data_IF_205649023903
#
_entry.id   IF_205649023903
#
_cell.length_a   1.000
_cell.length_b   1.000
_cell.length_c   1.000
_cell.angle_alpha   90.00
_cell.angle_beta   90.00
_cell.angle_gamma   90.00
#
_symmetry.space_group_name_H-M   'P 1'
#
loop_
_entity.id
_entity.type
_entity.pdbx_description
1 polymer ?
#
# COMPACT_ATOMS: atom_id res chain seq x y z
N UNK A 1 -6.60 28.18 -3.24
CA UNK A 1 -8.14 27.56 -3.96
C UNK A 1 -7.99 25.74 -3.11
N UNK A 2 -9.17 25.35 -3.00
CA UNK A 2 -9.55 24.16 -2.54
C UNK A 2 -9.10 23.03 -3.65
N UNK A 3 -8.34 21.80 -3.69
CA UNK A 3 -8.34 20.93 -4.09
C UNK A 3 -9.40 19.93 -4.20
N UNK A 4 -10.10 19.17 -4.79
CA UNK A 4 -10.39 18.24 -4.62
C UNK A 4 -10.04 16.71 -5.87
N UNK A 5 -9.78 15.73 -4.82
CA UNK A 5 -8.73 14.40 -5.45
C UNK A 5 -10.22 13.39 -5.15
N UNK A 6 -9.81 12.70 -6.20
CA UNK A 6 -11.09 11.25 -6.00
C UNK A 6 -9.50 10.45 -6.61
N UNK A 7 -9.91 9.42 -5.88
CA UNK A 7 -8.68 8.06 -5.53
C UNK A 7 -9.73 6.74 -6.05
N UNK A 8 -9.34 6.77 -7.45
CA UNK A 8 -10.07 5.49 -7.80
C UNK A 8 -9.06 4.01 -8.15
N UNK A 9 -9.14 3.31 -7.51
CA UNK A 9 -8.78 1.52 -7.79
C UNK A 9 -9.70 0.73 -8.03
N UNK A 10 -8.43 -0.09 -9.39
CA UNK A 10 -9.20 -0.68 -10.21
C UNK A 10 -8.73 -2.29 -10.24
N UNK A 11 -9.27 -3.35 -10.87
CA UNK A 11 -8.22 -4.12 -11.65
C UNK A 11 -7.31 -4.24 -12.47
N UNK A 12 -7.02 -2.88 -13.32
CA UNK A 12 -5.72 -2.81 -14.29
C UNK A 12 -5.32 -1.78 -13.47
N UNK A 13 -4.95 -1.00 -12.61
CA UNK A 13 -4.44 -0.01 -11.91
C UNK A 13 -5.00 1.11 -11.19
N UNK A 14 -4.45 1.57 -10.65
CA UNK A 14 -4.86 3.18 -9.60
C UNK A 14 -4.86 4.45 -11.00
N UNK A 15 -5.99 5.56 -10.55
CA UNK A 15 -5.83 6.56 -11.00
C UNK A 15 -6.74 7.77 -10.19
N UNK A 16 -6.05 8.46 -10.39
CA UNK A 16 -6.38 10.44 -9.64
C UNK A 16 -7.20 11.07 -10.47
N UNK A 17 -7.87 11.44 -9.83
CA UNK A 17 -9.07 12.19 -10.36
C UNK A 17 -8.74 14.21 -10.20
N UNK A 18 -8.18 14.88 -10.65
CA UNK A 18 -8.04 16.26 -9.37
C UNK A 18 -8.89 17.59 -10.25
N UNK A 19 -9.22 17.83 -9.00
CA UNK A 19 -9.94 19.23 -9.53
C UNK A 19 -10.46 20.34 -8.71
N UNK A 20 -10.58 21.29 -9.51
CA UNK A 20 -10.55 22.61 -8.25
C UNK A 20 -11.70 22.59 -7.17
N UNK A 21 -12.17 23.32 -6.78
CA UNK A 21 -13.26 23.45 -5.46
C UNK A 21 -15.03 23.34 -6.64
N UNK A 22 -15.03 24.02 -7.60
CA UNK A 22 -15.43 23.83 -8.50
C UNK A 22 -16.36 22.30 -8.99
N UNK A 23 -15.24 21.86 -9.40
CA UNK A 23 -15.30 20.23 -9.54
C UNK A 23 -15.95 20.15 -11.04
N UNK A 24 -15.64 21.31 -11.69
CA UNK A 24 -16.13 21.20 -13.28
C UNK A 24 -15.14 20.57 -14.30
N UNK A 25 -14.31 20.63 -14.12
CA UNK A 25 -13.13 20.22 -15.14
C UNK A 25 -12.26 19.33 -13.99
N UNK A 26 -11.85 17.97 -14.68
CA UNK A 26 -10.77 17.15 -14.05
C UNK A 26 -9.44 16.76 -14.71
N UNK A 27 -8.58 16.91 -14.33
CA UNK A 27 -7.40 16.32 -14.84
C UNK A 27 -7.29 14.93 -14.31
N UNK A 28 -6.83 14.07 -15.21
CA UNK A 28 -6.94 12.62 -14.90
C UNK A 28 -5.43 12.40 -15.11
N UNK A 29 -5.23 11.22 -14.12
CA UNK A 29 -3.82 10.67 -13.66
C UNK A 29 -3.72 9.47 -13.55
N UNK A 30 -2.59 8.50 -14.57
CA UNK A 30 -2.94 6.87 -14.59
C UNK A 30 -2.43 7.07 -15.53
N UNK A 31 -2.92 5.30 -16.03
CA UNK A 31 -3.03 4.17 -15.10
C UNK A 31 -1.63 4.13 -14.16
N UNK A 32 -1.86 4.50 -12.70
CA UNK A 32 -0.48 4.02 -11.98
C UNK A 32 -0.90 2.37 -11.91
N UNK A 33 0.31 1.78 -11.75
CA UNK A 33 0.40 0.25 -11.74
C UNK A 33 -0.34 0.05 -12.80
N UNK A 34 -0.18 -0.13 -13.86
CA UNK A 34 -0.84 -0.74 -14.97
C UNK A 34 -1.01 -2.26 -15.04
N UNK A 35 -2.24 -3.20 -14.86
CA UNK A 35 -1.92 -4.56 -14.64
C UNK A 35 -2.07 -5.16 -13.45
N UNK A 36 -1.56 -4.33 -11.96
CA UNK A 36 -2.10 -4.97 -10.68
C UNK A 36 -3.48 -4.53 -10.07
N UNK A 37 -4.04 -5.15 -9.46
CA UNK A 37 -5.41 -5.21 -8.83
C UNK A 37 -5.13 -3.67 -7.70
N UNK A 38 -6.09 -3.36 -7.51
CA UNK A 38 -6.16 -2.15 -6.64
C UNK A 38 -6.85 -2.41 -5.85
N UNK A 39 -6.71 -3.14 -4.64
CA UNK A 39 -7.55 -3.07 -3.49
C UNK A 39 -8.79 -1.81 -2.66
N UNK A 40 -7.39 -0.89 -2.68
CA UNK A 40 -7.60 0.26 -1.68
C UNK A 40 -6.77 1.10 -1.81
N UNK A 41 -7.23 2.62 -2.03
CA UNK A 41 -6.29 4.03 -2.35
C UNK A 41 -6.90 4.73 -1.63
N UNK A 42 -5.77 5.12 -0.35
CA UNK A 42 -6.81 6.53 0.10
C UNK A 42 -5.38 7.37 0.46
N UNK A 43 -5.90 8.55 0.58
CA UNK A 43 -5.22 10.23 1.25
C UNK A 43 -5.15 10.10 2.70
N UNK A 44 -3.92 10.64 3.15
CA UNK A 44 -4.11 11.08 4.79
C UNK A 44 -4.82 12.26 5.11
N UNK A 45 -5.98 12.50 5.94
CA UNK A 45 -6.49 13.29 6.21
C UNK A 45 -5.83 14.88 7.12
N UNK A 46 -4.17 13.97 7.84
CA UNK A 46 -3.42 15.09 7.91
C UNK A 46 -2.45 15.77 6.89
N UNK A 47 -2.01 15.35 5.82
CA UNK A 47 -0.94 15.51 4.73
C UNK A 47 -1.85 15.03 3.73
N UNK A 48 -2.29 16.13 2.55
CA UNK A 48 -3.09 16.10 1.19
C UNK A 48 -2.05 15.03 0.12
N UNK A 49 -1.24 15.76 0.21
CA UNK A 49 0.49 14.90 -0.64
C UNK A 49 0.32 13.13 -0.23
N UNK A 50 0.39 13.07 1.32
CA UNK A 50 0.01 11.43 0.83
C UNK A 50 -0.95 10.64 0.59
N UNK A 51 -0.56 9.62 0.06
CA UNK A 51 -1.46 8.63 -0.66
C UNK A 51 -0.77 7.41 -0.08
N UNK A 52 -1.93 6.31 0.09
CA UNK A 52 -1.49 5.27 0.41
C UNK A 52 -2.32 3.79 -0.71
N UNK A 53 -1.67 3.17 -1.66
CA UNK A 53 -2.06 2.39 -2.80
C UNK A 53 -1.79 0.58 -1.93
N UNK A 54 -3.09 -0.22 -1.85
CA UNK A 54 -2.43 -1.08 -1.63
C UNK A 54 -3.26 -2.30 -2.74
N UNK A 55 -1.73 -2.80 -3.20
CA UNK A 55 -1.74 -3.22 -4.97
C UNK A 55 -1.55 -4.85 -4.54
N UNK A 56 -2.30 -5.33 -5.14
CA UNK A 56 -1.89 -7.20 -5.06
C UNK A 56 -2.40 -7.83 -6.61
N UNK A 57 -1.26 -8.77 -6.65
CA UNK A 57 -1.22 -9.60 -8.29
C UNK A 57 -0.98 -11.12 -7.49
N UNK A 58 -1.80 -12.28 -8.42
CA UNK A 58 -2.04 -13.51 -8.06
C UNK A 58 0.18 -13.91 -8.37
N UNK A 59 0.45 -13.12 -8.69
CA UNK A 59 2.37 -13.32 -8.87
C UNK A 59 3.01 -13.11 -7.72
N UNK A 60 2.85 -11.78 -7.52
CA UNK A 60 4.03 -11.45 -6.56
C UNK A 60 2.97 -10.59 -4.87
N UNK A 61 2.18 -11.49 -5.09
CA UNK A 61 1.38 -10.99 -3.88
C UNK A 61 0.83 -9.52 -3.66
N UNK A 62 0.84 -9.38 -2.22
CA UNK A 62 0.59 -7.78 -1.41
C UNK A 62 1.47 -7.03 -1.76
N UNK A 63 1.20 -5.91 -2.32
CA UNK A 63 2.36 -4.72 -2.24
C UNK A 63 1.64 -3.40 -1.99
N UNK A 64 2.26 -2.80 -0.73
CA UNK A 64 1.89 -1.09 -0.72
C UNK A 64 2.93 -0.68 -1.31
N UNK A 65 1.94 1.14 -1.76
CA UNK A 65 2.89 1.66 -2.54
C UNK A 65 2.18 2.69 -1.44
N UNK A 66 3.51 4.06 -1.31
CA UNK A 66 3.07 4.90 -0.80
C UNK A 66 3.18 6.12 -1.63
N UNK A 67 3.22 7.57 -1.64
CA UNK A 67 3.20 8.98 -2.73
C UNK A 67 3.16 9.70 -1.77
N UNK A 68 4.26 10.83 -1.58
CA UNK A 68 4.49 12.08 -0.80
C UNK A 68 4.00 13.03 -2.00
N UNK A 69 3.56 13.04 -3.00
CA UNK A 69 3.66 14.42 -3.84
C UNK A 69 2.32 14.24 -4.62
N UNK A 70 1.10 13.70 -3.61
CA UNK A 70 -0.42 13.73 -4.38
C UNK A 70 -0.23 12.71 -5.42
N UNK A 71 0.54 12.05 -5.61
CA UNK A 71 0.05 10.39 -6.45
C UNK A 71 0.83 10.69 -7.90
N UNK A 72 2.51 11.88 -7.88
CA UNK A 72 3.17 11.84 -9.34
C UNK A 72 3.83 11.15 -9.28
N UNK A 73 4.60 11.00 -7.98
CA UNK A 73 5.58 9.55 -7.71
C UNK A 73 4.98 8.78 -6.85
N UNK A 74 5.51 7.41 -6.34
CA UNK A 74 5.45 6.28 -5.88
C UNK A 74 6.44 4.96 -5.15
N UNK A 75 6.62 4.88 -4.40
CA UNK A 75 7.67 3.81 -3.62
C UNK A 75 7.03 3.04 -2.51
N UNK A 76 7.67 1.93 -2.50
CA UNK A 76 7.36 0.96 -1.70
C UNK A 76 7.85 0.90 -0.34
N UNK A 77 6.41 0.76 0.63
CA UNK A 77 7.55 1.35 2.20
C UNK A 77 8.49 0.21 2.55
N UNK A 78 9.22 0.08 3.29
CA UNK A 78 10.57 -1.07 3.45
C UNK A 78 11.42 -1.38 2.57
N UNK A 79 11.68 -0.63 1.15
CA UNK A 79 12.68 -0.40 0.29
C UNK A 79 14.11 0.83 0.23
N UNK A 80 15.09 0.16 0.90
CA UNK A 80 16.09 1.07 1.06
C UNK A 80 16.02 2.31 -0.02
N UNK A 81 16.14 3.61 0.37
CA UNK A 81 16.76 4.26 -0.67
C UNK A 81 17.72 4.07 -1.87
N UNK A 82 17.40 4.17 -3.17
CA UNK A 82 18.37 4.10 -4.20
C UNK A 82 18.12 2.98 -4.45
N UNK A 83 17.15 1.46 -3.64
CA UNK A 83 17.18 0.17 -4.34
C UNK A 83 15.95 0.07 -5.05
N UNK A 84 16.48 -0.09 -6.15
CA UNK A 84 15.18 -0.88 -7.41
C UNK A 84 14.17 -1.77 -6.82
N UNK A 85 13.22 -1.12 -7.18
CA UNK A 85 11.74 -1.65 -6.85
C UNK A 85 11.48 -3.23 -7.59
N UNK A 86 12.12 -3.15 -8.83
CA UNK A 86 11.92 -4.03 -9.81
C UNK A 86 13.03 -4.74 -10.20
N UNK A 87 13.32 -6.31 -10.71
CA UNK A 87 14.17 -6.62 -11.31
C UNK A 87 14.68 -5.63 -12.15
N UNK A 88 16.38 -6.53 -13.30
CA UNK A 88 16.21 -5.50 -14.63
C UNK A 88 15.62 -5.60 -15.41
N UNK A 89 14.68 -6.83 -15.37
CA UNK A 89 13.41 -6.79 -16.89
C UNK A 89 12.56 -5.92 -16.38
N UNK A 90 12.61 -5.47 -15.39
CA UNK A 90 11.26 -4.44 -15.39
C UNK A 90 10.01 -4.98 -14.41
N UNK A 91 10.36 -6.61 -13.52
CA UNK A 91 9.40 -7.27 -12.85
C UNK A 91 9.35 -6.55 -11.37
N UNK A 92 8.65 -6.60 -11.22
CA UNK A 92 8.47 -6.16 -9.36
C UNK A 92 9.00 -7.05 -8.44
N UNK A 93 9.84 -6.83 -7.21
CA UNK A 93 10.51 -7.65 -6.79
C UNK A 93 9.61 -8.42 -5.49
N UNK A 94 9.35 -9.43 -5.03
CA UNK A 94 8.58 -9.70 -3.70
C UNK A 94 8.85 -9.67 -3.10
N UNK A 95 9.69 -9.08 -2.42
CA UNK A 95 10.35 -8.75 -1.17
C UNK A 95 9.90 -7.28 -0.70
N UNK A 96 9.09 -6.99 -1.10
CA UNK A 96 9.17 -4.97 -1.47
C UNK A 96 8.37 -4.53 -0.02
N UNK A 97 7.54 -5.18 0.80
CA UNK A 97 6.91 -4.70 1.68
C UNK A 97 7.91 -4.72 3.29
N UNK A 98 8.69 -6.03 3.24
CA UNK A 98 9.18 -6.15 4.63
C UNK A 98 8.44 -6.90 5.49
N UNK A 99 7.38 -7.12 5.46
CA UNK A 99 6.16 -7.32 6.59
C UNK A 99 6.97 -7.76 7.66
N UNK A 100 7.10 -7.33 8.96
CA UNK A 100 7.44 -7.95 10.08
C UNK A 100 5.80 -8.08 11.28
N UNK A 101 6.39 -9.09 11.71
CA UNK A 101 5.55 -9.22 12.80
C UNK A 101 6.01 -9.07 13.99
N UNK A 102 5.27 -8.39 15.17
CA UNK A 102 5.71 -8.10 16.93
C UNK A 102 6.30 -8.88 17.26
N UNK A 103 7.47 -9.02 17.46
CA UNK A 103 8.09 -10.46 18.55
C UNK A 103 7.92 -9.82 19.95
N UNK A 104 8.14 -11.12 20.41
CA UNK A 104 8.74 -11.40 22.36
C UNK A 104 10.00 -10.68 22.51
N UNK A 105 10.61 -9.64 22.95
CA UNK A 105 12.26 -9.24 23.18
C UNK A 105 12.85 -10.32 23.40
N UNK A 106 12.14 -11.26 24.66
CA UNK A 106 12.88 -13.13 25.67
C UNK A 106 13.48 -13.65 24.61
N UNK A 107 12.17 -13.95 23.49
CA UNK A 107 12.79 -15.15 22.34
C UNK A 107 12.57 -14.69 21.25
N UNK A 108 12.45 -13.99 20.38
CA UNK A 108 12.49 -13.13 19.18
C UNK A 108 11.74 -14.00 18.46
N UNK A 109 9.99 -14.61 19.10
CA UNK A 109 9.71 -15.34 18.28
C UNK A 109 8.06 -14.01 18.16
N UNK A 110 6.78 -14.63 17.47
CA UNK A 110 6.22 -14.02 16.73
C UNK A 110 5.20 -13.91 17.74
N UNK A 111 4.50 -12.85 18.47
CA UNK A 111 3.88 -12.60 19.80
C UNK A 111 2.13 -13.31 19.69
N UNK A 112 1.73 -13.84 17.96
CA UNK A 112 0.69 -14.22 17.84
C UNK A 112 1.06 -15.26 16.79
N UNK A 113 0.23 -16.92 16.88
CA UNK A 113 0.60 -17.85 16.24
C UNK A 113 -0.76 -18.79 16.02
N UNK A 114 -0.96 -19.62 15.25
CA UNK A 114 -2.14 -20.57 14.95
C UNK A 114 -1.45 -21.73 15.03
N UNK A 115 -1.86 -22.84 15.21
CA UNK A 115 -1.71 -24.18 15.45
C UNK A 115 -2.17 -24.54 13.79
N UNK A 116 -0.80 -25.20 13.66
CA UNK A 116 -0.82 -26.08 11.81
C UNK A 116 -1.22 -27.32 12.38
N UNK A 117 -1.46 -28.00 10.95
CA UNK A 117 -1.98 -28.96 11.00
C UNK A 117 -1.38 -30.33 11.71
N UNK A 118 0.11 -30.36 11.88
CA UNK A 118 0.65 -31.13 12.46
C UNK A 118 0.62 -30.90 13.98
N UNK A 119 -0.01 -29.71 14.42
CA UNK A 119 -0.15 -29.46 15.58
C UNK A 119 1.26 -28.31 16.34
N UNK A 120 2.15 -28.12 15.17
CA UNK A 120 3.22 -26.78 15.56
C UNK A 120 2.66 -25.95 15.34
N UNK A 121 3.29 -24.61 16.24
CA UNK A 121 2.66 -22.94 16.20
C UNK A 121 3.23 -22.41 14.81
N UNK A 122 2.71 -21.76 14.06
CA UNK A 122 3.11 -21.37 13.18
C UNK A 122 2.71 -19.55 12.77
N UNK A 123 3.28 -18.22 12.24
CA UNK A 123 2.53 -17.18 12.40
C UNK A 123 1.67 -17.37 11.88
N UNK A 124 0.54 -15.85 12.26
CA UNK A 124 -0.14 -15.73 10.75
C UNK A 124 0.32 -15.60 8.93
N UNK A 125 0.19 -15.92 8.51
CA UNK A 125 -0.06 -15.58 6.79
C UNK A 125 -1.24 -14.38 6.79
N UNK A 126 -0.77 -13.28 6.29
CA UNK A 126 -2.19 -12.73 5.38
C UNK A 126 -1.93 -12.87 3.91
N UNK A 127 -2.64 -12.61 3.33
CA UNK A 127 -2.64 -12.99 1.56
C UNK A 127 -2.67 -11.35 0.94
N UNK A 128 -3.68 -10.54 1.39
CA UNK A 128 -3.97 -9.13 1.48
C UNK A 128 -4.40 -8.30 2.23
N UNK A 129 -3.94 -6.67 1.71
CA UNK A 129 -4.34 -5.83 2.34
C UNK A 129 -5.93 -4.94 2.07
N UNK A 130 -6.95 -5.32 2.21
CA UNK A 130 -7.99 -4.86 1.28
C UNK A 130 -8.62 -3.41 2.17
N UNK A 131 -7.95 -3.32 3.34
CA UNK A 131 -8.19 -1.63 3.85
C UNK A 131 -7.29 -1.13 4.44
N UNK A 132 -7.63 0.40 3.94
CA UNK A 132 -6.17 1.74 4.79
C UNK A 132 -6.74 2.42 5.63
N UNK A 133 -6.55 2.45 6.42
CA UNK A 133 -6.79 3.47 7.27
C UNK A 133 -6.13 4.33 7.56
N UNK A 134 -5.31 5.42 7.59
CA UNK A 134 -4.33 6.54 7.26
C UNK A 134 -4.62 7.25 9.16
N UNK A 135 -3.63 7.27 10.03
CA UNK A 135 -4.15 8.01 11.18
C UNK A 135 -4.79 9.76 10.92
N UNK A 136 -5.52 9.87 11.79
CA UNK A 136 -6.02 11.42 11.89
C UNK A 136 -5.04 11.99 12.63
N UNK A 137 -3.51 11.78 13.38
CA UNK A 137 -3.24 12.67 13.88
C UNK A 137 -1.33 12.35 13.26
N UNK A 138 -1.52 11.46 12.87
CA UNK A 138 0.39 11.19 11.99
C UNK A 138 0.31 10.51 10.70
N UNK A 139 0.84 11.81 10.02
CA UNK A 139 1.07 11.41 8.44
C UNK A 139 1.84 10.00 8.48
N UNK A 140 2.70 9.59 9.00
CA UNK A 140 3.42 8.30 8.81
C UNK A 140 2.71 7.15 9.14
N UNK A 141 1.75 6.88 10.02
CA UNK A 141 0.61 5.83 10.77
C UNK A 141 -0.50 5.34 9.41
N UNK A 142 -0.57 3.96 8.94
CA UNK A 142 -1.49 3.38 8.58
C UNK A 142 -2.25 2.35 9.13
N UNK A 143 -3.18 2.41 9.31
CA UNK A 143 -3.83 1.20 9.88
C UNK A 143 -4.73 0.00 8.77
N UNK A 144 -4.20 -1.02 8.97
CA UNK A 144 -4.40 -1.92 7.47
C UNK A 144 -5.62 -2.89 7.93
N UNK A 145 -6.90 -3.44 7.20
CA UNK A 145 -7.36 -4.41 7.21
C UNK A 145 -6.97 -5.49 6.38
N UNK A 146 -6.69 -7.10 6.99
CA UNK A 146 -5.95 -7.44 6.52
C UNK A 146 -6.71 -8.89 6.14
N UNK A 147 -6.45 -9.78 4.83
CA UNK A 147 -7.48 -11.37 4.46
C UNK A 147 -6.16 -11.92 4.22
#
# INVERSE_FOLDING_TARGET
MSRVQVLVGTRKGAFVLASDGKRKRWDVSGPHFAGWEIYHLKGSPVDPNRLYASQSSGWFGQIIQRSDDGGKTWHQPGTPPGEATTTPEGMPKGESNQFVYDTSPETGKPLTTHQWYDGTPHPWEFKRVWHLEPSLTDPDTVYAGVE
#
